data_IF_595679198202
#
_entry.id   IF_595679198202
#
_cell.length_a   1.000
_cell.length_b   1.000
_cell.length_c   1.000
_cell.angle_alpha   90.00
_cell.angle_beta   90.00
_cell.angle_gamma   90.00
#
_symmetry.space_group_name_H-M   'P 1'
#
loop_
_entity.id
_entity.type
_entity.pdbx_description
1 polymer ?
#
# COMPACT_ATOMS: atom_id res chain seq x y z
N UNK A 1 2.91 12.51 -26.67
CA UNK A 1 2.82 12.70 -25.39
C UNK A 1 4.07 12.09 -24.78
N UNK A 2 4.56 12.73 -23.58
CA UNK A 2 5.58 12.69 -22.79
C UNK A 2 5.40 11.50 -21.25
N UNK A 3 5.85 10.51 -20.89
CA UNK A 3 5.38 9.72 -20.02
C UNK A 3 6.52 9.53 -19.15
N UNK A 4 6.33 9.41 -17.89
CA UNK A 4 7.66 8.24 -17.14
C UNK A 4 6.49 7.42 -16.01
N UNK A 5 7.10 6.17 -16.30
CA UNK A 5 6.63 5.32 -15.41
C UNK A 5 7.66 5.19 -13.80
N UNK A 6 7.56 4.74 -12.60
CA UNK A 6 7.73 5.24 -11.72
C UNK A 6 7.48 3.27 -11.01
N UNK A 7 8.81 3.02 -10.59
CA UNK A 7 8.49 1.56 -10.00
C UNK A 7 9.55 1.77 -8.46
N UNK A 8 8.66 1.85 -7.40
CA UNK A 8 9.70 1.94 -5.88
C UNK A 8 9.46 0.36 -5.12
N UNK A 9 10.79 -0.20 -5.64
CA UNK A 9 11.01 -1.09 -4.69
C UNK A 9 11.76 -0.85 -3.38
N UNK A 10 12.31 -1.83 -2.67
CA UNK A 10 13.37 -1.77 -1.34
C UNK A 10 14.70 -1.34 -1.70
N UNK A 11 15.13 -2.51 -3.08
CA UNK A 11 17.27 -1.86 -3.33
C UNK A 11 16.77 -0.66 -4.29
N UNK A 12 15.65 -0.71 -5.33
CA UNK A 12 16.26 0.51 -6.42
C UNK A 12 14.91 1.01 -6.97
N UNK A 13 14.89 2.19 -7.08
CA UNK A 13 13.83 2.43 -7.85
C UNK A 13 14.11 2.28 -9.17
N UNK A 14 13.25 1.83 -10.49
CA UNK A 14 12.82 1.11 -11.75
C UNK A 14 12.43 2.95 -12.70
N UNK A 15 12.57 3.01 -13.50
CA UNK A 15 12.44 4.49 -14.12
C UNK A 15 12.40 4.37 -15.89
N UNK A 16 10.77 4.48 -16.54
CA UNK A 16 10.54 4.38 -17.89
C UNK A 16 10.16 5.67 -18.30
N UNK A 17 10.91 6.29 -19.14
CA UNK A 17 10.71 7.71 -19.95
C UNK A 17 10.10 7.15 -21.71
N UNK A 18 8.88 7.46 -21.83
CA UNK A 18 8.32 7.74 -23.02
C UNK A 18 7.78 8.70 -23.76
N UNK A 19 8.36 8.93 -25.31
CA UNK A 19 7.63 10.10 -25.43
C UNK A 19 7.24 9.43 -27.16
N UNK A 20 6.01 9.98 -27.29
CA UNK A 20 5.23 9.19 -28.52
C UNK A 20 5.10 9.79 -29.71
N UNK A 21 5.80 11.17 -29.88
CA UNK A 21 6.29 11.51 -30.78
C UNK A 21 7.51 11.57 -31.49
N UNK A 22 8.41 11.53 -30.94
CA UNK A 22 9.67 10.49 -31.28
C UNK A 22 9.68 9.17 -31.31
N UNK A 23 8.87 8.36 -30.31
CA UNK A 23 9.27 6.91 -30.42
C UNK A 23 10.06 7.03 -29.48
N UNK A 24 11.06 7.96 -28.81
CA UNK A 24 11.92 7.84 -27.50
C UNK A 24 11.33 6.83 -26.26
N UNK A 25 12.39 6.37 -26.41
CA UNK A 25 12.13 5.55 -24.86
C UNK A 25 13.43 5.35 -24.06
N UNK A 26 13.48 5.18 -22.32
CA UNK A 26 14.37 5.23 -21.69
C UNK A 26 14.62 4.69 -20.98
N UNK A 27 15.37 4.11 -20.29
CA UNK A 27 15.09 3.09 -19.13
C UNK A 27 16.40 3.50 -18.25
N UNK A 28 15.69 3.63 -16.86
CA UNK A 28 16.82 4.51 -15.81
C UNK A 28 16.32 3.16 -14.20
N UNK A 29 17.52 3.19 -13.65
CA UNK A 29 17.28 2.40 -11.95
C UNK A 29 18.60 3.31 -11.63
N UNK A 30 17.88 3.78 -9.98
CA UNK A 30 19.07 4.39 -9.39
C UNK A 30 18.34 3.51 -7.93
N UNK A 31 19.13 3.88 -7.00
CA UNK A 31 18.98 2.88 -5.51
C UNK A 31 17.86 3.78 -4.97
N UNK A 32 16.83 3.10 -4.45
CA UNK A 32 16.10 3.42 -3.17
C UNK A 32 16.51 4.06 -2.35
N UNK A 33 15.77 5.37 -1.58
CA UNK A 33 16.68 6.25 -0.92
C UNK A 33 15.28 5.51 0.47
N UNK A 34 15.87 4.62 1.57
CA UNK A 34 15.06 3.91 2.42
C UNK A 34 13.79 4.51 3.28
N UNK A 35 15.28 5.78 3.93
CA UNK A 35 14.39 6.58 4.93
C UNK A 35 13.64 7.77 4.13
N UNK A 36 13.63 7.83 2.85
CA UNK A 36 12.55 8.41 2.46
C UNK A 36 12.58 8.47 0.47
N UNK A 37 11.68 7.68 0.46
CA UNK A 37 11.99 6.86 -1.27
C UNK A 37 11.07 8.48 -2.24
N UNK A 38 10.70 9.15 -1.62
CA UNK A 38 10.14 10.55 -2.04
C UNK A 38 11.40 10.98 -3.10
N UNK A 39 13.28 10.87 -2.47
CA UNK A 39 13.88 11.71 -2.87
C UNK A 39 14.44 10.74 -4.32
N UNK A 40 14.80 9.46 -3.91
CA UNK A 40 14.67 8.74 -4.65
C UNK A 40 14.00 8.82 -6.16
N UNK A 41 12.71 8.86 -5.88
CA UNK A 41 11.76 9.04 -7.06
C UNK A 41 11.99 10.38 -7.86
N UNK A 42 11.79 11.30 -7.32
CA UNK A 42 12.13 13.07 -7.71
C UNK A 42 13.64 13.00 -8.67
N UNK A 43 14.44 12.40 -7.63
CA UNK A 43 15.69 12.08 -8.34
C UNK A 43 16.03 11.22 -9.75
N UNK A 44 15.64 10.13 -9.77
CA UNK A 44 15.28 9.58 -10.89
C UNK A 44 14.25 10.26 -11.85
N UNK A 45 13.47 10.93 -11.85
CA UNK A 45 12.84 11.64 -12.65
C UNK A 45 13.66 12.71 -13.54
N UNK A 46 13.94 13.29 -12.61
CA UNK A 46 15.25 14.62 -13.04
C UNK A 46 16.10 14.05 -13.76
N UNK A 47 17.06 13.34 -13.75
CA UNK A 47 17.98 12.22 -14.30
C UNK A 47 17.60 11.91 -15.20
N UNK A 48 16.29 10.90 -15.72
CA UNK A 48 15.96 10.19 -17.07
C UNK A 48 15.41 10.94 -17.89
N UNK A 49 14.80 12.30 -17.70
CA UNK A 49 14.63 13.14 -18.67
C UNK A 49 15.39 13.95 -19.09
N UNK A 50 16.18 14.58 -18.23
CA UNK A 50 17.84 15.05 -18.32
C UNK A 50 18.69 14.04 -19.57
N UNK A 51 18.43 13.00 -19.55
CA UNK A 51 19.31 12.15 -20.46
C UNK A 51 18.25 11.98 -21.54
N UNK A 52 17.09 12.29 -21.46
CA UNK A 52 16.23 12.28 -23.07
C UNK A 52 16.33 13.60 -23.36
N UNK A 53 16.82 14.55 -22.95
CA UNK A 53 17.10 15.79 -23.28
C UNK A 53 16.19 17.09 -23.20
N UNK A 54 14.94 16.89 -21.85
CA UNK A 54 13.79 17.21 -21.69
C UNK A 54 13.85 17.57 -20.41
N UNK A 55 13.12 18.97 -20.41
CA UNK A 55 13.14 19.22 -18.45
C UNK A 55 11.68 18.27 -18.34
N UNK A 56 11.87 18.09 -16.80
CA UNK A 56 10.40 17.28 -16.37
C UNK A 56 8.94 18.07 -16.31
N UNK A 57 9.41 19.11 -16.53
CA UNK A 57 8.05 20.20 -16.56
C UNK A 57 7.47 19.59 -18.39
N UNK A 58 8.03 19.15 -18.74
CA UNK A 58 7.14 18.62 -20.28
C UNK A 58 6.79 17.19 -20.05
N UNK A 59 6.78 16.53 -18.97
CA UNK A 59 6.11 15.18 -18.83
C UNK A 59 4.60 15.51 -18.84
N UNK A 60 3.59 15.26 -19.38
CA UNK A 60 2.15 15.14 -19.79
C UNK A 60 1.55 13.96 -18.29
N UNK A 61 2.35 12.95 -17.93
CA UNK A 61 1.87 11.71 -16.73
C UNK A 61 3.06 11.52 -16.57
N UNK A 62 2.55 10.98 -15.11
CA UNK A 62 3.68 10.42 -14.28
C UNK A 62 2.66 9.11 -13.55
N UNK A 63 3.18 7.95 -13.69
CA UNK A 63 2.90 6.88 -13.23
C UNK A 63 3.69 6.30 -11.71
N UNK A 64 2.78 6.22 -11.02
CA UNK A 64 3.87 5.71 -9.70
C UNK A 64 3.34 4.80 -9.11
N UNK A 65 4.10 3.49 -9.38
CA UNK A 65 4.06 2.71 -8.74
C UNK A 65 4.72 1.99 -7.18
N UNK A 66 4.43 1.40 -6.31
CA UNK A 66 5.65 0.89 -5.19
C UNK A 66 5.13 0.01 -4.64
N UNK A 67 6.10 -0.85 -4.42
CA UNK A 67 6.14 -1.91 -3.55
C UNK A 67 5.79 -1.70 -1.84
N UNK A 68 6.19 -0.60 -1.22
CA UNK A 68 6.10 -0.35 0.23
C UNK A 68 4.77 -1.05 0.87
N UNK A 69 3.55 -0.21 0.27
CA UNK A 69 2.63 -0.75 1.18
C UNK A 69 2.44 -1.80 1.16
N UNK A 70 2.74 -3.01 0.24
CA UNK A 70 2.43 -4.46 0.08
C UNK A 70 3.07 -5.23 1.25
N UNK A 71 4.86 -4.73 1.31
CA UNK A 71 5.75 -5.21 1.63
C UNK A 71 5.93 -5.25 3.04
N UNK A 72 4.63 -3.52 3.58
CA UNK A 72 4.32 -3.43 5.49
C UNK A 72 3.58 -4.33 5.44
N UNK A 73 2.54 -4.95 4.56
CA UNK A 73 1.81 -6.16 5.20
C UNK A 73 2.45 -7.43 4.96
N UNK A 74 3.11 -7.36 4.14
CA UNK A 74 4.12 -8.88 4.35
C UNK A 74 4.81 -9.41 5.74
N UNK A 75 5.71 -8.22 5.89
CA UNK A 75 6.68 -7.62 6.90
C UNK A 75 5.67 -7.82 8.20
N UNK A 76 4.54 -6.80 8.47
CA UNK A 76 4.29 -6.99 9.84
C UNK A 76 4.79 -5.61 10.01
N UNK A 77 5.56 -4.74 9.50
CA UNK A 77 6.42 -4.07 9.65
C UNK A 77 5.15 -1.87 9.86
N UNK A 78 4.12 -2.55 9.80
CA UNK A 78 3.08 -1.40 9.53
C UNK A 78 3.08 -0.47 10.89
N UNK A 79 1.97 0.90 10.81
CA UNK A 79 2.41 1.57 12.41
C UNK A 79 1.30 0.37 13.59
N UNK A 80 1.33 0.65 14.70
CA UNK A 80 0.59 0.62 15.85
C UNK A 80 -0.59 1.30 15.69
N UNK A 81 -1.75 0.27 14.76
CA UNK A 81 -2.93 1.01 15.48
C UNK A 81 -4.08 0.81 16.51
N UNK A 82 -5.29 1.30 16.45
CA UNK A 82 -5.91 0.71 17.25
C UNK A 82 -7.97 0.86 16.24
N UNK A 83 -8.34 -0.08 16.80
CA UNK A 83 -10.02 -0.57 16.49
C UNK A 83 -11.36 -0.03 17.59
N UNK A 84 -11.87 0.77 16.83
CA UNK A 84 -13.18 0.87 17.23
C UNK A 84 -14.32 0.40 16.68
N UNK A 85 -15.14 -0.55 17.72
CA UNK A 85 -16.37 -1.32 16.68
C UNK A 85 -17.17 -1.22 17.72
N UNK A 86 -18.63 -1.60 17.00
CA UNK A 86 -19.66 -1.26 18.08
C UNK A 86 -19.88 -2.46 19.18
N UNK A 87 -20.27 -2.46 20.29
CA UNK A 87 -20.49 -3.63 21.33
C UNK A 87 -20.99 -4.75 20.34
N UNK A 88 -20.34 -6.15 21.21
CA UNK A 88 -20.53 -7.90 20.75
C UNK A 88 -19.54 -7.73 19.77
N UNK A 89 -18.91 -6.72 18.56
CA UNK A 89 -18.37 -6.94 17.70
C UNK A 89 -16.79 -6.48 17.97
N UNK A 90 -16.28 -6.65 19.02
CA UNK A 90 -14.59 -6.46 18.97
C UNK A 90 -13.78 -7.33 18.98
N UNK A 91 -14.27 -8.50 18.21
CA UNK A 91 -13.47 -9.80 18.09
C UNK A 91 -13.41 -10.37 16.31
N UNK A 92 -13.92 -9.17 15.39
CA UNK A 92 -14.75 -9.57 14.24
C UNK A 92 -13.69 -9.48 13.06
N UNK A 93 -12.11 -8.82 12.92
CA UNK A 93 -11.06 -9.12 12.54
C UNK A 93 -10.56 -10.75 13.14
N UNK A 94 -10.37 -11.08 14.29
CA UNK A 94 -10.15 -12.11 14.82
C UNK A 94 -11.05 -13.64 14.09
N UNK A 95 -12.20 -13.46 14.10
CA UNK A 95 -13.26 -14.37 13.80
C UNK A 95 -13.06 -14.40 11.80
N UNK A 96 -13.00 -13.29 11.19
CA UNK A 96 -12.84 -13.18 10.17
C UNK A 96 -13.85 -13.91 9.50
N UNK A 97 -14.83 -13.97 9.28
CA UNK A 97 -15.69 -14.63 8.86
C UNK A 97 -15.64 -16.14 8.64
N UNK A 98 -15.00 -16.47 9.44
CA UNK A 98 -14.71 -18.39 9.24
C UNK A 98 -13.90 -18.67 8.49
N UNK A 99 -13.29 -17.36 8.02
CA UNK A 99 -11.85 -17.84 6.43
C UNK A 99 -10.95 -18.86 7.23
N UNK A 100 -10.87 -20.03 6.17
CA UNK A 100 -10.23 -21.03 6.37
C UNK A 100 -9.14 -21.00 5.36
N UNK A 101 -8.12 -20.78 5.16
CA UNK A 101 -7.55 -20.91 4.05
C UNK A 101 -6.73 -22.26 3.60
N UNK A 102 -6.71 -22.93 4.56
CA UNK A 102 -6.68 -24.75 4.47
C UNK A 102 -7.79 -25.45 4.59
N UNK A 103 -9.15 -25.35 4.07
CA UNK A 103 -10.44 -25.81 4.43
C UNK A 103 -10.19 -27.25 5.25
N UNK A 104 -9.23 -28.18 4.79
CA UNK A 104 -9.44 -29.86 5.34
C UNK A 104 -8.02 -29.95 6.36
N UNK A 105 -7.70 -28.45 6.76
CA UNK A 105 -6.41 -28.79 8.04
C UNK A 105 -6.80 -28.27 9.17
N UNK A 106 -6.82 -28.96 10.38
CA UNK A 106 -6.68 -28.84 11.78
C UNK A 106 -5.99 -28.11 12.45
N UNK A 107 -4.32 -28.17 11.74
CA UNK A 107 -3.43 -27.41 12.53
C UNK A 107 -2.57 -26.28 11.18
N UNK A 108 -4.02 -25.28 10.86
CA UNK A 108 -3.25 -24.40 9.94
C UNK A 108 -3.20 -22.94 11.09
N UNK A 109 -1.66 -22.02 10.69
CA UNK A 109 -1.89 -21.04 11.08
C UNK A 109 -2.67 -20.08 10.49
N UNK A 110 -3.44 -19.30 11.15
CA UNK A 110 -4.52 -18.07 10.93
C UNK A 110 -3.82 -16.72 10.91
N UNK A 111 -3.54 -16.28 9.58
CA UNK A 111 -2.34 -15.08 9.51
C UNK A 111 -2.95 -13.65 10.24
N UNK A 112 -4.16 -13.77 10.26
CA UNK A 112 -5.29 -13.06 11.36
C UNK A 112 -4.78 -12.83 12.60
N UNK A 113 -4.62 -13.55 13.25
CA UNK A 113 -4.97 -14.52 13.84
C UNK A 113 -2.97 -14.60 14.92
N UNK A 114 -2.33 -14.84 14.47
CA UNK A 114 -0.54 -15.17 14.22
C UNK A 114 -0.15 -13.45 13.93
N UNK A 115 -0.76 -12.77 13.43
CA UNK A 115 0.22 -11.32 12.85
C UNK A 115 -1.02 -10.18 12.46
N UNK A 116 -1.85 -10.14 13.72
CA UNK A 116 -3.20 -8.99 13.72
C UNK A 116 -2.70 -7.78 13.83
N UNK A 117 -3.61 -7.14 12.46
CA UNK A 117 -3.26 -5.76 11.94
C UNK A 117 -4.02 -4.89 12.89
N UNK A 118 -4.44 -5.32 13.95
CA UNK A 118 -4.58 -4.66 15.25
C UNK A 118 -4.68 -5.69 16.75
N UNK A 119 -3.89 -5.50 17.20
CA UNK A 119 -4.16 -5.85 18.26
C UNK A 119 -4.75 -6.26 19.64
N UNK A 120 -5.33 -7.28 19.76
CA UNK A 120 -6.77 -7.65 20.55
C UNK A 120 -7.06 -6.19 21.93
N UNK A 121 -5.56 -5.95 22.44
CA UNK A 121 -6.02 -4.90 23.67
C UNK A 121 -5.88 -3.50 22.50
N UNK A 122 -6.44 -3.39 21.66
CA UNK A 122 -6.43 -2.09 21.52
C UNK A 122 -7.59 -2.22 20.32
N UNK A 123 -8.37 -2.77 20.36
CA UNK A 123 -9.96 -3.19 19.70
C UNK A 123 -10.51 -2.55 20.92
N UNK A 124 -11.43 -1.23 21.13
CA UNK A 124 -12.38 -0.91 21.85
C UNK A 124 -13.82 -1.03 21.32
N UNK A 125 -14.54 -0.82 21.71
CA UNK A 125 -15.78 -1.11 21.89
C UNK A 125 -17.23 0.31 21.64
N UNK A 126 -17.65 0.78 21.36
CA UNK A 126 -18.92 1.62 21.91
C UNK A 126 -20.39 0.73 21.93
N UNK A 127 -21.01 1.39 22.85
CA UNK A 127 -22.33 1.33 23.02
C UNK A 127 -23.28 1.64 22.32
N UNK A 128 -23.64 1.18 20.87
CA UNK A 128 -24.28 1.65 19.99
C UNK A 128 -24.85 0.81 18.84
N UNK A 129 -26.15 1.04 18.62
CA UNK A 129 -26.33 0.27 17.39
C UNK A 129 -26.98 0.64 16.02
N UNK A 130 -26.83 0.64 14.94
CA UNK A 130 -27.78 1.08 13.61
C UNK A 130 -28.00 -0.48 12.78
N UNK A 131 -29.40 -0.19 12.96
CA UNK A 131 -30.54 -1.69 11.78
C UNK A 131 -30.02 -1.20 10.80
N UNK A 132 -30.24 -2.74 9.88
CA UNK A 132 -30.01 -2.81 8.47
C UNK A 132 -31.12 -1.48 7.33
N UNK A 133 -31.99 -1.13 8.04
CA UNK A 133 -32.51 0.11 7.07
C UNK A 133 -31.79 1.89 7.43
N UNK A 134 -31.27 1.48 8.70
CA UNK A 134 -30.28 2.58 8.80
C UNK A 134 -30.70 3.44 10.43
N UNK A 135 -32.14 2.84 10.79
CA UNK A 135 -32.30 3.35 12.32
C UNK A 135 -31.08 3.32 13.05
N UNK A 136 -31.55 4.40 14.38
CA UNK A 136 -30.62 4.18 15.50
C UNK A 136 -31.85 2.81 16.08
N UNK A 137 -30.99 1.77 16.53
CA UNK A 137 -31.56 1.16 18.09
C UNK A 137 -30.77 1.12 19.38
N UNK A 138 -29.54 1.60 19.29
CA UNK A 138 -28.84 2.38 21.00
C UNK A 138 -28.23 3.90 20.00
N UNK A 139 -28.62 4.74 20.83
CA UNK A 139 -27.60 5.91 20.93
C UNK A 139 -25.96 5.73 20.94
#
# INVERSE_FOLDING_TARGET
MKRVGVDVGGTFTDLVYVDDETGTIRVHKIPTTPDDPSRGTVQGIQEITSEAGQNPAALDQVFHGTTIATNIVIEHSGATVGMITTEGYRDILHIARHKKPLNFSNYQDLPWQAYPVVRRRYRLTVPERITKDGSVLVP
#
